data_IF_772262442348
#
_entry.id   IF_772262442348
#
_cell.length_a   1.000
_cell.length_b   1.000
_cell.length_c   1.000
_cell.angle_alpha   90.00
_cell.angle_beta   90.00
_cell.angle_gamma   90.00
#
_symmetry.space_group_name_H-M   'P 1'
#
loop_
_entity.id
_entity.type
_entity.pdbx_description
1 polymer ?
#
# COMPACT_ATOMS: atom_id res chain seq x y z
N UNK A 1 -1.44 -5.87 12.19
CA UNK A 1 -1.06 -4.40 12.78
C UNK A 1 -2.79 -3.65 12.73
N UNK A 2 -2.60 -3.30 14.55
CA UNK A 2 -3.88 -2.29 14.79
C UNK A 2 -4.15 -1.22 13.95
N UNK A 3 -5.14 -0.71 13.16
CA UNK A 3 -4.52 0.87 13.29
C UNK A 3 -6.35 1.75 13.18
N UNK A 4 -6.72 2.11 13.66
CA UNK A 4 -8.28 3.23 14.02
C UNK A 4 -8.19 4.23 12.49
N UNK A 5 -7.62 4.64 11.95
CA UNK A 5 -7.28 5.93 11.48
C UNK A 5 -5.50 6.15 10.99
N UNK A 6 -5.55 6.85 9.94
CA UNK A 6 -3.98 7.61 9.40
C UNK A 6 -4.77 9.17 9.41
N UNK A 7 -3.88 10.50 9.91
CA UNK A 7 -3.78 11.66 9.78
C UNK A 7 -4.23 11.89 7.92
N UNK A 8 -5.22 13.00 7.61
CA UNK A 8 -5.07 12.94 6.29
C UNK A 8 -4.28 12.82 4.83
N UNK A 9 -3.05 13.48 5.21
CA UNK A 9 -1.83 13.18 4.68
C UNK A 9 -0.85 12.17 5.06
N UNK A 10 -1.26 11.21 6.13
CA UNK A 10 -0.22 9.96 6.14
C UNK A 10 -0.13 9.19 5.50
N UNK A 11 1.23 8.61 5.96
CA UNK A 11 0.96 7.38 5.14
C UNK A 11 1.58 6.48 5.64
N UNK A 12 1.61 5.55 5.42
CA UNK A 12 3.08 3.96 6.33
C UNK A 12 3.30 3.03 5.51
N UNK A 13 4.90 3.46 5.05
CA UNK A 13 5.47 2.79 4.37
C UNK A 13 6.43 1.18 5.28
N UNK A 14 6.01 0.56 4.16
CA UNK A 14 6.82 -1.10 4.85
C UNK A 14 7.76 -1.14 3.96
N UNK A 15 9.13 -1.07 4.23
CA UNK A 15 10.23 -1.81 3.10
C UNK A 15 10.42 -3.03 3.79
N UNK A 16 10.70 -3.97 2.48
CA UNK A 16 10.95 -4.88 2.66
C UNK A 16 12.46 -5.55 2.44
N UNK A 17 13.67 -5.97 3.39
CA UNK A 17 14.60 -6.25 2.61
C UNK A 17 15.21 -6.60 1.52
N UNK A 18 13.93 -7.72 0.92
CA UNK A 18 14.44 -7.80 -0.65
C UNK A 18 13.17 -8.46 -1.34
N UNK A 19 13.65 -8.12 -2.52
CA UNK A 19 12.55 -8.13 -3.46
C UNK A 19 11.58 -9.17 -3.14
N UNK A 20 10.10 -9.21 -3.43
CA UNK A 20 9.58 -10.36 -3.42
C UNK A 20 8.03 -9.67 -3.66
N UNK A 21 6.99 -11.02 -3.91
CA UNK A 21 5.84 -11.64 -3.92
C UNK A 21 5.15 -11.45 -2.43
N UNK A 22 4.25 -10.20 -2.16
CA UNK A 22 3.90 -9.66 -0.86
C UNK A 22 2.72 -9.80 -1.27
N UNK A 23 1.89 -10.55 0.40
CA UNK A 23 1.02 -10.57 0.65
C UNK A 23 0.30 -9.37 1.95
N UNK A 24 -0.76 -9.22 1.84
CA UNK A 24 -1.58 -8.33 3.08
C UNK A 24 -2.74 -8.52 3.29
N UNK A 25 -3.20 -8.57 4.50
CA UNK A 25 -4.56 -8.54 4.76
C UNK A 25 -5.07 -7.71 5.87
N UNK A 26 -6.36 -7.45 5.89
CA UNK A 26 -6.77 -6.33 6.86
C UNK A 26 -7.58 -6.75 8.14
N UNK A 27 -6.97 -8.07 8.65
CA UNK A 27 -7.11 -8.63 9.51
C UNK A 27 -7.43 -7.66 10.84
N UNK A 28 -6.42 -6.68 10.99
CA UNK A 28 -6.53 -6.00 12.36
C UNK A 28 -6.45 -4.20 11.93
N UNK A 29 -6.89 -4.01 10.85
CA UNK A 29 -7.10 -2.82 10.19
C UNK A 29 -8.23 -2.65 10.38
N UNK A 30 -8.88 -1.07 11.20
CA UNK A 30 -10.56 -0.99 11.53
C UNK A 30 -10.54 0.04 10.43
N UNK A 31 -9.81 0.52 9.17
CA UNK A 31 -10.17 1.90 8.71
C UNK A 31 -9.91 1.35 7.09
N UNK A 32 -10.46 1.37 5.96
CA UNK A 32 -10.49 1.20 4.43
C UNK A 32 -8.83 2.05 4.28
N UNK A 33 -8.16 1.45 3.47
CA UNK A 33 -7.24 2.11 2.76
C UNK A 33 -6.76 1.50 1.63
N UNK A 34 -5.81 2.66 1.03
CA UNK A 34 -5.07 2.64 -0.28
C UNK A 34 -3.98 1.74 -0.14
N UNK A 35 -3.58 1.00 -0.50
CA UNK A 35 -2.24 0.25 -1.04
C UNK A 35 -2.03 0.38 -2.16
N UNK A 36 -0.20 0.79 -2.04
CA UNK A 36 0.45 0.73 -3.34
C UNK A 36 1.79 -0.28 -2.87
N UNK A 37 1.80 -0.86 -3.75
CA UNK A 37 3.13 -1.96 -3.86
C UNK A 37 3.95 -1.61 -5.34
N UNK A 38 5.50 -1.27 -4.38
CA UNK A 38 6.04 -0.44 -5.06
C UNK A 38 7.18 -1.14 -5.35
N UNK A 39 7.96 -1.16 -6.48
CA UNK A 39 9.03 -2.30 -7.11
C UNK A 39 10.13 -1.62 -6.42
N UNK A 40 10.98 -2.35 -6.83
CA UNK A 40 12.78 -1.70 -6.65
C UNK A 40 13.09 -0.65 -6.82
N UNK A 41 12.31 -0.67 -8.40
CA UNK A 41 12.94 1.07 -8.90
C UNK A 41 12.43 2.28 -8.65
N UNK A 42 11.06 1.71 -7.01
CA UNK A 42 10.70 3.08 -7.01
C UNK A 42 9.15 3.10 -7.79
N UNK A 43 8.43 2.35 -8.86
CA UNK A 43 8.10 2.60 -9.65
C UNK A 43 6.61 1.55 -8.74
N UNK A 44 5.04 2.54 -8.67
CA UNK A 44 4.59 1.61 -8.27
C UNK A 44 3.83 0.39 -9.39
N UNK A 45 3.75 -1.12 -8.97
CA UNK A 45 3.24 -2.44 -9.53
C UNK A 45 2.01 -2.65 -9.77
N UNK A 46 1.68 -2.60 -8.26
CA UNK A 46 0.16 -2.53 -8.13
C UNK A 46 -0.84 -1.45 -7.40
N UNK A 47 -2.11 -2.07 -7.54
CA UNK A 47 -2.48 -1.11 -6.64
C UNK A 47 -4.27 -1.42 -6.17
N UNK A 48 -3.79 -1.40 -4.92
CA UNK A 48 -5.78 -1.71 -4.04
C UNK A 48 -5.98 -0.53 -3.80
N UNK A 49 -7.52 -0.27 -4.07
CA UNK A 49 -8.40 0.82 -3.86
C UNK A 49 -9.19 0.46 -2.59
N UNK A 50 -9.42 0.71 -1.72
CA UNK A 50 -10.44 1.07 -0.57
C UNK A 50 -10.63 -0.57 -0.01
N UNK A 51 -9.89 -0.50 0.71
CA UNK A 51 -9.39 -2.44 0.81
C UNK A 51 -10.69 -2.38 2.20
N UNK A 52 -10.89 -3.78 2.30
CA UNK A 52 -12.18 -4.08 3.39
C UNK A 52 -11.80 -3.79 4.43
N UNK A 53 -12.01 -3.39 5.80
CA UNK A 53 -11.58 -3.38 7.30
C UNK A 53 -11.78 -4.91 7.53
N UNK A 54 -11.53 -5.57 8.23
CA UNK A 54 -11.05 -6.48 9.18
C UNK A 54 -11.33 -7.82 7.95
N UNK A 55 -10.78 -7.67 6.68
CA UNK A 55 -11.00 -9.07 5.61
C UNK A 55 -9.92 -9.75 6.04
N UNK A 56 -10.23 -10.97 6.16
CA UNK A 56 -9.10 -12.04 5.90
C UNK A 56 -8.75 -12.40 4.36
N UNK A 57 -9.70 -12.04 3.59
CA UNK A 57 -8.59 -12.03 2.39
C UNK A 57 -7.45 -11.28 1.92
N UNK A 58 -6.68 -12.49 1.47
CA UNK A 58 -5.39 -11.53 1.46
C UNK A 58 -5.23 -10.89 -0.07
N UNK A 59 -4.08 -9.67 0.02
CA UNK A 59 -3.88 -8.73 -1.04
C UNK A 59 -2.94 -9.09 -1.83
N UNK A 60 -2.36 -9.31 -2.96
CA UNK A 60 -1.24 -9.66 -3.39
C UNK A 60 -0.77 -8.55 -4.07
N UNK A 61 0.50 -8.42 -4.37
CA UNK A 61 1.01 -7.69 -5.03
C UNK A 61 0.96 -7.51 -6.48
N UNK A 62 0.66 -8.91 -6.91
CA UNK A 62 0.63 -9.59 -8.16
C UNK A 62 2.28 -10.08 -8.69
N UNK A 63 2.97 -9.06 -8.10
CA UNK A 63 4.22 -9.15 -9.09
C UNK A 63 5.33 -9.12 -7.68
N UNK A 64 7.09 -9.05 -8.05
CA UNK A 64 7.71 -8.53 -7.04
C UNK A 64 8.06 -7.80 -6.81
N UNK A 65 7.84 -6.88 -5.67
CA UNK A 65 7.91 -5.46 -4.55
C UNK A 65 8.84 -5.10 -3.71
N UNK A 66 9.42 -4.51 -3.54
CA UNK A 66 10.21 -3.74 -2.71
C UNK A 66 9.45 -3.26 -1.37
N UNK A 67 8.34 -2.55 -1.62
CA UNK A 67 7.74 -2.00 -0.46
C UNK A 67 6.08 -1.59 -0.61
N UNK A 68 5.41 -1.71 0.63
CA UNK A 68 4.09 -1.37 0.12
C UNK A 68 4.12 0.28 1.24
N UNK A 69 3.26 0.80 0.24
CA UNK A 69 2.79 2.49 0.85
C UNK A 69 1.07 2.40 0.98
N UNK A 70 0.90 2.52 1.99
CA UNK A 70 -0.88 2.65 3.11
C UNK A 70 -1.22 4.22 2.99
N UNK A 71 -2.05 4.37 2.60
CA UNK A 71 -2.45 5.79 2.67
C UNK A 71 -3.95 5.48 2.99
N UNK A 72 -4.98 6.65 3.60
CA UNK A 72 -6.35 6.64 3.51
C UNK A 72 -7.02 6.29 2.25
N UNK A 73 -7.94 5.67 2.64
CA UNK A 73 -8.68 5.05 1.30
C UNK A 73 -9.31 6.58 0.62
N UNK A 74 -9.27 6.60 -0.86
CA UNK A 74 -10.06 7.74 -1.36
C UNK A 74 -8.66 8.75 -1.78
N UNK A 75 -7.31 8.42 -0.86
CA UNK A 75 -6.11 8.87 -1.44
C UNK A 75 -6.11 8.72 -3.35
N UNK A 76 -5.53 7.72 -3.48
CA UNK A 76 -5.20 7.06 -5.16
C UNK A 76 -6.16 8.30 -5.92
N UNK A 77 -7.57 8.12 -5.83
CA UNK A 77 -8.49 8.46 -7.18
C UNK A 77 -8.48 10.22 -6.63
N UNK A 78 -8.03 10.77 -5.36
CA UNK A 78 -7.80 12.02 -5.08
C UNK A 78 -6.31 12.69 -5.68
N UNK A 79 -5.92 11.99 -5.53
CA UNK A 79 -4.65 12.50 -5.89
C UNK A 79 -4.13 11.65 -7.37
N UNK A 80 -5.16 11.00 -8.28
CA UNK A 80 -5.00 10.28 -9.42
C UNK A 80 -3.88 9.47 -9.57
N UNK A 81 -3.45 8.83 -8.78
CA UNK A 81 -2.26 8.05 -8.81
C UNK A 81 -2.78 7.12 -9.23
N UNK A 82 -1.76 6.14 -10.50
CA UNK A 82 -1.90 5.70 -11.05
C UNK A 82 -0.49 4.47 -10.90
N UNK A 83 -0.68 3.07 -11.57
CA UNK A 83 0.58 2.25 -11.42
C UNK A 83 1.48 2.82 -12.45
N UNK A 84 2.65 2.50 -12.46
CA UNK A 84 3.81 3.22 -13.19
C UNK A 84 4.20 4.57 -12.85
N UNK A 85 3.67 5.21 -12.06
CA UNK A 85 3.69 6.45 -11.26
C UNK A 85 5.19 6.23 -9.78
N UNK A 86 6.01 7.43 -10.02
CA UNK A 86 7.40 7.50 -9.44
C UNK A 86 6.99 7.99 -8.05
N UNK A 87 7.15 6.78 -6.74
CA UNK A 87 7.40 7.02 -5.11
C UNK A 87 8.43 7.50 -4.84
N UNK A 88 8.69 8.34 -4.29
CA UNK A 88 9.74 9.17 -3.43
C UNK A 88 9.68 9.14 -2.05
N UNK A 89 10.64 8.65 -1.51
CA UNK A 89 11.35 8.12 -0.13
C UNK A 89 12.15 8.36 0.36
N UNK A 90 13.05 8.90 1.39
CA UNK A 90 14.12 8.80 1.65
C UNK A 90 14.87 6.99 2.25
N UNK A 91 13.52 6.76 2.60
CA UNK A 91 13.48 5.03 3.27
C UNK A 91 13.78 3.88 1.68
N UNK A 92 13.41 4.30 0.28
CA UNK A 92 13.66 3.86 -0.55
C UNK A 92 14.79 4.08 -1.67
#
# INVERSE_FOLDING_TARGET
MFRRRLAGNAGMLFVYQRVGMVSMWMRNTYIPLDMLFVGADGKIAHIAQRTTPHSLETISSTEPVKSVLELNAGTVARLKIKIGDQVSSPAL
#
